data_IF_566852203091
#
_entry.id   IF_566852203091
#
_cell.length_a   1.000
_cell.length_b   1.000
_cell.length_c   1.000
_cell.angle_alpha   90.00
_cell.angle_beta   90.00
_cell.angle_gamma   90.00
#
_symmetry.space_group_name_H-M   'P 1'
#
loop_
_entity.id
_entity.type
_entity.pdbx_description
1 polymer ?
#
# COMPACT_ATOMS: atom_id res chain seq x y z
N UNK A 1 -21.39 5.18 10.99
CA UNK A 1 -20.13 6.57 11.33
C UNK A 1 -19.76 6.36 9.93
N UNK A 2 -19.33 7.41 9.51
CA UNK A 2 -18.99 8.10 8.14
C UNK A 2 -17.34 8.16 8.70
N UNK A 3 -16.60 7.18 7.91
CA UNK A 3 -15.51 7.31 7.77
C UNK A 3 -14.71 9.24 7.64
N UNK A 4 -13.27 9.49 8.15
CA UNK A 4 -12.97 10.82 7.61
C UNK A 4 -11.79 10.60 7.39
N UNK A 5 -10.65 11.16 6.89
CA UNK A 5 -9.33 11.35 5.90
C UNK A 5 -8.78 13.03 6.37
N UNK A 6 -8.60 13.19 7.33
CA UNK A 6 -8.24 14.79 7.17
C UNK A 6 -6.91 14.84 6.55
N UNK A 7 -6.68 15.78 5.24
CA UNK A 7 -5.72 15.82 4.57
C UNK A 7 -5.21 14.93 3.59
N UNK A 8 -6.39 13.64 3.60
CA UNK A 8 -6.67 13.29 2.20
C UNK A 8 -7.40 13.91 1.34
N UNK A 9 -7.54 12.92 0.11
CA UNK A 9 -8.70 13.74 -1.14
C UNK A 9 -9.83 12.83 -1.10
N UNK A 10 -10.62 12.80 -0.01
CA UNK A 10 -11.62 12.19 0.74
C UNK A 10 -13.13 12.71 -0.34
N UNK A 11 -13.34 13.63 -0.98
CA UNK A 11 -13.87 13.79 -1.68
C UNK A 11 -13.78 13.22 -3.04
N UNK A 12 -12.76 13.43 -3.59
CA UNK A 12 -12.79 12.72 -5.10
C UNK A 12 -12.48 11.35 -5.03
N UNK A 13 -12.08 10.54 -3.67
CA UNK A 13 -11.93 9.21 -3.86
C UNK A 13 -13.47 8.90 -3.87
N UNK A 14 -14.13 9.30 -2.99
CA UNK A 14 -15.94 9.13 -2.50
C UNK A 14 -16.65 9.28 -4.11
N UNK A 15 -15.65 10.19 -4.90
CA UNK A 15 -16.46 10.35 -7.02
C UNK A 15 -16.42 9.14 -6.99
N UNK A 16 -14.94 8.65 -7.24
CA UNK A 16 -14.72 7.46 -8.11
C UNK A 16 -15.24 6.11 -7.33
N UNK A 17 -15.77 6.32 -6.36
CA UNK A 17 -16.26 5.21 -5.78
C UNK A 17 -18.02 5.16 -6.37
N UNK A 18 -18.38 5.86 -6.31
CA UNK A 18 -19.52 6.50 -6.62
C UNK A 18 -19.73 6.17 -8.40
N UNK A 19 -18.80 7.20 -8.84
CA UNK A 19 -19.21 6.90 -10.70
C UNK A 19 -18.19 6.47 -11.33
N UNK A 20 -17.12 5.33 -10.89
CA UNK A 20 -16.67 4.45 -11.49
C UNK A 20 -15.65 5.45 -11.97
N UNK A 21 -15.28 4.52 -14.07
CA UNK A 21 -14.52 5.09 -15.22
C UNK A 21 -15.08 6.47 -15.50
N UNK A 22 -16.17 7.16 -15.28
CA UNK A 22 -17.16 8.40 -15.59
C UNK A 22 -16.36 9.27 -14.61
N UNK A 23 -15.73 9.29 -13.35
CA UNK A 23 -14.96 10.10 -12.69
C UNK A 23 -13.27 10.32 -13.65
N UNK A 24 -12.75 9.73 -14.31
CA UNK A 24 -11.84 9.90 -14.93
C UNK A 24 -11.73 11.04 -15.77
N UNK A 25 -13.01 11.50 -16.40
CA UNK A 25 -13.37 13.16 -17.44
C UNK A 25 -13.77 13.52 -16.59
N UNK A 26 -14.24 15.36 -17.01
CA UNK A 26 -14.81 15.93 -16.83
C UNK A 26 -16.27 15.60 -16.68
N UNK A 27 -17.56 16.26 -16.06
CA UNK A 27 -18.36 16.22 -16.86
C UNK A 27 -19.11 16.71 -18.23
N UNK A 28 -19.77 15.67 -18.66
CA UNK A 28 -20.16 15.61 -20.34
C UNK A 28 -20.81 16.59 -20.36
N UNK A 29 -21.78 17.85 -19.77
CA UNK A 29 -22.49 18.66 -19.95
C UNK A 29 -21.90 19.63 -19.93
N UNK A 30 -19.98 19.80 -19.58
CA UNK A 30 -19.10 20.51 -19.76
C UNK A 30 -18.61 20.75 -21.43
N UNK A 31 -18.33 19.55 -22.04
CA UNK A 31 -18.20 19.29 -23.42
C UNK A 31 -18.73 20.36 -24.22
N UNK A 32 -17.73 21.44 -24.73
CA UNK A 32 -17.79 22.47 -25.64
C UNK A 32 -18.13 23.88 -25.14
N UNK A 33 -18.44 23.67 -23.82
CA UNK A 33 -18.91 24.93 -22.78
C UNK A 33 -17.57 25.65 -21.72
N UNK A 34 -17.05 24.59 -21.28
CA UNK A 34 -16.06 24.79 -20.42
C UNK A 34 -14.44 24.46 -21.60
N UNK A 35 -14.02 25.74 -21.07
CA UNK A 35 -12.31 25.83 -21.45
C UNK A 35 -11.22 25.02 -20.47
N UNK A 36 -11.16 23.68 -20.62
CA UNK A 36 -10.41 23.32 -19.60
C UNK A 36 -8.71 23.87 -20.02
N UNK A 37 -7.83 23.45 -18.59
CA UNK A 37 -6.47 24.01 -18.73
C UNK A 37 -5.66 23.54 -17.64
N UNK A 38 -4.34 23.80 -17.82
CA UNK A 38 -3.57 23.11 -16.74
C UNK A 38 -3.84 23.91 -15.21
N UNK A 39 -4.12 23.74 -13.72
CA UNK A 39 -4.36 24.16 -12.78
C UNK A 39 -5.74 24.25 -11.99
N UNK A 40 -6.81 23.63 -13.07
CA UNK A 40 -7.99 23.18 -12.69
C UNK A 40 -8.11 22.16 -11.63
N UNK A 41 -7.01 21.42 -11.44
CA UNK A 41 -7.23 20.09 -10.41
C UNK A 41 -5.90 20.24 -9.48
N UNK A 42 -5.34 21.58 -9.21
CA UNK A 42 -4.69 21.44 -7.86
C UNK A 42 -5.75 21.20 -6.55
N UNK A 43 -5.54 20.56 -6.38
CA UNK A 43 -6.34 19.58 -5.35
C UNK A 43 -5.92 20.42 -3.57
N UNK A 44 -6.69 21.44 -3.36
CA UNK A 44 -6.84 21.88 -1.71
C UNK A 44 -6.09 20.74 -0.98
N UNK A 45 -5.23 20.58 -0.21
CA UNK A 45 -4.93 20.18 0.58
C UNK A 45 -3.51 19.42 0.66
N UNK A 46 -2.34 19.33 1.94
CA UNK A 46 -1.07 19.47 1.50
C UNK A 46 -0.23 17.90 0.78
N UNK A 47 -0.01 18.24 -0.39
CA UNK A 47 0.52 17.52 -1.37
C UNK A 47 1.75 17.08 -1.10
N UNK A 48 2.44 16.24 -1.12
CA UNK A 48 3.81 14.95 -1.13
C UNK A 48 4.40 15.87 -1.84
N UNK A 49 5.74 14.86 -2.31
CA UNK A 49 7.18 15.44 -3.52
C UNK A 49 6.59 14.44 -4.39
N UNK A 50 5.84 13.44 -4.54
CA UNK A 50 4.88 12.51 -5.41
C UNK A 50 4.09 13.73 -6.21
N UNK A 51 3.34 14.62 -5.67
CA UNK A 51 1.99 15.57 -6.69
C UNK A 51 3.03 16.77 -7.01
N UNK A 52 4.49 17.30 -6.99
CA UNK A 52 5.12 17.92 -7.36
C UNK A 52 5.27 17.23 -8.53
N UNK A 53 5.97 16.26 -8.89
CA UNK A 53 5.75 16.02 -10.07
C UNK A 53 4.98 15.49 -11.35
N UNK A 54 5.60 15.73 -12.33
CA UNK A 54 4.76 15.78 -14.06
C UNK A 54 5.16 14.44 -14.51
N UNK A 55 3.95 14.17 -14.96
CA UNK A 55 4.55 12.53 -15.97
C UNK A 55 5.25 13.53 -17.57
N UNK A 56 5.76 13.40 -18.36
CA UNK A 56 6.59 14.03 -19.53
C UNK A 56 6.70 13.04 -20.91
N UNK A 57 5.51 12.97 -21.56
CA UNK A 57 5.30 12.15 -22.77
C UNK A 57 6.45 12.46 -23.82
N UNK A 58 7.32 11.47 -24.35
CA UNK A 58 8.27 11.51 -25.20
C UNK A 58 7.51 12.35 -26.56
N UNK A 59 8.31 12.86 -27.41
CA UNK A 59 8.51 13.26 -28.72
C UNK A 59 8.48 12.19 -29.91
N UNK A 60 9.77 11.14 -29.43
CA UNK A 60 10.13 9.77 -30.27
C UNK A 60 9.86 8.29 -29.71
N UNK A 61 8.67 7.67 -29.94
CA UNK A 61 7.75 6.90 -29.19
C UNK A 61 8.17 5.32 -29.84
N UNK A 62 9.55 4.96 -29.35
CA UNK A 62 9.97 3.47 -29.75
C UNK A 62 8.82 2.38 -29.70
N UNK A 63 8.55 2.43 -28.11
CA UNK A 63 7.45 1.36 -27.92
C UNK A 63 6.19 1.27 -28.86
N UNK A 64 5.72 2.62 -29.00
CA UNK A 64 4.66 2.57 -29.59
C UNK A 64 4.63 2.40 -31.21
N UNK A 65 6.12 2.43 -31.72
CA UNK A 65 6.60 1.82 -32.95
C UNK A 65 6.11 0.29 -32.71
N UNK A 66 7.17 -0.25 -31.78
CA UNK A 66 6.97 -1.69 -31.68
C UNK A 66 5.93 -2.62 -31.62
N UNK A 67 4.71 -1.65 -30.41
CA UNK A 67 3.67 -1.88 -30.70
C UNK A 67 2.29 -2.15 -32.14
N UNK A 68 2.45 -1.05 -32.83
CA UNK A 68 1.91 -0.65 -33.89
C UNK A 68 2.36 -1.79 -34.87
N UNK A 69 3.75 -2.30 -35.08
CA UNK A 69 4.27 -3.87 -35.58
C UNK A 69 3.86 -4.43 -34.99
N UNK A 70 3.42 -5.22 -34.04
CA UNK A 70 2.69 -6.43 -33.40
C UNK A 70 1.80 -6.51 -33.87
N UNK A 71 0.43 -5.22 -33.42
CA UNK A 71 -1.02 -5.06 -33.97
C UNK A 71 -1.30 -5.14 -35.38
N UNK A 72 -0.09 -4.60 -36.28
CA UNK A 72 -0.72 -4.15 -37.63
C UNK A 72 -1.70 -3.15 -37.70
N UNK A 73 -1.97 -2.45 -36.25
CA UNK A 73 -2.97 -0.96 -36.45
C UNK A 73 -2.09 -0.08 -35.66
N UNK A 74 -2.30 1.20 -35.50
CA UNK A 74 -1.96 2.14 -34.34
C UNK A 74 -2.65 1.47 -33.22
N UNK A 75 -1.72 1.82 -32.08
CA UNK A 75 -2.08 1.35 -30.77
C UNK A 75 -2.89 2.55 -29.94
N UNK A 76 -3.89 1.77 -29.35
CA UNK A 76 -4.67 3.07 -28.72
C UNK A 76 -4.57 2.35 -26.49
N UNK A 77 -5.12 3.24 -25.83
CA UNK A 77 -4.92 2.98 -24.49
C UNK A 77 -5.63 1.69 -24.03
N UNK A 78 -6.35 1.16 -24.25
CA UNK A 78 -6.88 -0.25 -24.69
C UNK A 78 -6.21 -1.63 -24.70
N UNK A 79 -5.42 -1.10 -25.81
CA UNK A 79 -3.69 -2.17 -25.50
C UNK A 79 -2.95 -1.94 -24.91
N UNK A 80 -3.22 -1.30 -23.82
CA UNK A 80 -2.67 -1.25 -22.29
C UNK A 80 -2.33 -2.38 -21.58
N UNK A 81 -1.20 -3.43 -21.42
CA UNK A 81 -1.40 -4.23 -20.59
C UNK A 81 -1.21 -3.92 -19.04
N UNK A 82 -1.91 -4.26 -18.25
CA UNK A 82 -1.85 -3.24 -16.63
C UNK A 82 -1.76 -4.73 -15.84
N UNK A 83 -1.38 -5.90 -16.08
CA UNK A 83 -1.23 -7.03 -15.46
C UNK A 83 0.65 -7.05 -14.73
N UNK A 84 0.40 -7.19 -13.31
CA UNK A 84 1.52 -7.50 -12.84
C UNK A 84 1.81 -8.60 -11.82
N UNK A 85 2.99 -8.81 -11.53
CA UNK A 85 3.58 -9.67 -10.57
C UNK A 85 3.53 -9.20 -9.51
N UNK A 86 3.46 -8.71 -7.94
CA UNK A 86 3.40 -8.39 -7.32
C UNK A 86 3.80 -9.15 -5.92
N UNK A 87 5.17 -9.36 -5.39
CA UNK A 87 6.01 -10.12 -4.59
C UNK A 87 5.38 -11.92 -5.05
N UNK A 88 5.13 -12.38 -6.10
CA UNK A 88 4.92 -13.87 -5.98
C UNK A 88 3.30 -13.82 -6.32
N UNK A 89 2.46 -13.05 -6.34
CA UNK A 89 0.84 -12.72 -6.66
C UNK A 89 0.95 -11.96 -7.67
N UNK A 90 -0.16 -13.32 -8.26
CA UNK A 90 -0.43 -12.36 -9.83
C UNK A 90 -1.75 -11.43 -10.04
N UNK A 91 -1.32 -10.24 -10.19
CA UNK A 91 -2.52 -9.59 -10.06
C UNK A 91 -3.10 -8.30 -11.41
N UNK A 92 -4.09 -8.51 -11.59
CA UNK A 92 -4.71 -7.90 -12.43
C UNK A 92 -4.01 -6.35 -13.22
N UNK A 93 -3.94 -5.63 -12.02
CA UNK A 93 -3.03 -4.25 -11.88
C UNK A 93 -2.52 -4.14 -11.34
N UNK A 94 -1.28 -3.07 -11.74
CA UNK A 94 0.30 -3.02 -10.52
C UNK A 94 -0.99 -1.82 -9.48
N UNK A 95 -1.78 -2.56 -8.81
CA UNK A 95 -2.48 -1.79 -7.52
C UNK A 95 -2.42 -3.12 -6.59
N UNK A 96 -2.69 -2.65 -5.25
CA UNK A 96 -2.78 -3.99 -3.99
C UNK A 96 -3.41 -3.21 -3.02
N UNK A 97 -4.49 -3.93 -2.12
CA UNK A 97 -4.87 -2.92 -0.95
C UNK A 97 -3.80 -3.54 -0.09
N UNK A 98 -3.82 -2.03 0.63
CA UNK A 98 -2.66 -1.77 1.73
C UNK A 98 -3.37 -2.61 2.59
N UNK A 99 -2.34 -2.76 4.01
CA UNK A 99 -2.84 -3.24 4.97
C UNK A 99 -3.50 -2.14 6.02
N UNK A 100 -4.90 -2.24 6.81
CA UNK A 100 -5.60 -1.76 7.25
C UNK A 100 -5.97 -2.20 8.53
N UNK A 101 -5.49 -2.04 10.14
CA UNK A 101 -5.75 -3.10 11.17
C UNK A 101 -7.40 -2.59 11.80
N UNK A 102 -8.03 -2.94 12.02
CA UNK A 102 -8.92 -2.60 13.27
C UNK A 102 -9.34 -1.17 13.19
N UNK A 103 -9.69 -0.44 12.72
CA UNK A 103 -10.55 0.56 13.07
C UNK A 103 -11.89 0.24 13.60
N UNK A 104 -11.86 0.74 14.73
CA UNK A 104 -13.32 0.79 15.77
C UNK A 104 -14.08 1.81 15.22
N UNK A 105 -13.39 2.47 14.11
CA UNK A 105 -14.36 3.90 13.21
C UNK A 105 -15.17 2.73 11.82
N UNK A 106 -14.27 1.56 11.13
CA UNK A 106 -14.97 0.52 10.45
C UNK A 106 -15.80 0.03 11.49
N UNK A 107 -17.49 -0.07 10.54
CA UNK A 107 -18.19 -0.40 11.20
C UNK A 107 -17.71 -2.16 10.70
N UNK A 108 -18.22 -3.26 11.21
CA UNK A 108 -17.65 -4.73 11.41
C UNK A 108 -17.68 -5.36 10.60
N UNK A 109 -17.90 -4.89 9.46
CA UNK A 109 -18.32 -5.52 8.10
C UNK A 109 -17.35 -5.40 7.13
N UNK A 110 -16.95 -3.42 7.59
CA UNK A 110 -16.00 -2.90 5.85
C UNK A 110 -15.11 -3.65 5.62
N UNK A 111 -14.07 -4.23 6.49
CA UNK A 111 -12.70 -5.00 6.17
C UNK A 111 -13.75 -6.49 5.25
N UNK A 112 -14.53 -6.86 5.54
CA UNK A 112 -14.78 -8.13 4.54
C UNK A 112 -15.36 -7.46 3.54
N UNK A 113 -16.03 -6.41 3.22
CA UNK A 113 -16.65 -5.76 2.28
C UNK A 113 -15.58 -5.51 1.12
N UNK A 114 -14.26 -5.04 1.61
CA UNK A 114 -13.25 -4.79 1.02
C UNK A 114 -12.17 -6.10 0.25
N UNK A 115 -12.19 -7.18 1.48
CA UNK A 115 -11.41 -8.33 0.76
C UNK A 115 -12.64 -9.08 0.26
N UNK A 116 -13.59 -9.17 -0.14
CA UNK A 116 -14.22 -9.15 -1.11
C UNK A 116 -14.47 -8.95 -2.49
N UNK A 117 -14.45 -7.58 -2.67
CA UNK A 117 -14.38 -6.47 -3.82
C UNK A 117 -12.37 -7.05 -4.20
N UNK A 118 -11.92 -6.91 -3.17
CA UNK A 118 -10.24 -7.21 -4.08
C UNK A 118 -10.08 -8.37 -4.69
N UNK A 119 -10.75 -9.70 -4.26
CA UNK A 119 -10.92 -10.79 -4.66
C UNK A 119 -11.19 -10.24 -5.96
N UNK A 120 -12.38 -10.14 -6.45
CA UNK A 120 -13.39 -9.97 -7.67
C UNK A 120 -12.68 -9.07 -8.18
N UNK A 121 -12.06 -8.49 -8.25
CA UNK A 121 -10.79 -7.52 -9.28
C UNK A 121 -9.62 -8.41 -9.19
N UNK A 122 -9.08 -9.07 -8.82
CA UNK A 122 -7.95 -10.25 -8.60
C UNK A 122 -6.55 -9.09 -8.41
N UNK A 123 -6.75 -8.45 -7.72
CA UNK A 123 -5.92 -8.06 -7.20
C UNK A 123 -5.44 -8.02 -5.07
N UNK A 124 -4.00 -8.31 -5.36
CA UNK A 124 -3.61 -8.74 -3.96
C UNK A 124 -4.18 -8.18 -2.52
N UNK A 125 -4.59 -8.73 -1.34
CA UNK A 125 -5.01 -7.80 -0.18
C UNK A 125 -4.11 -8.28 0.92
N UNK A 126 -3.83 -7.37 1.69
CA UNK A 126 -2.94 -7.07 2.75
C UNK A 126 -3.91 -7.01 4.11
N UNK A 127 -4.01 -8.22 4.94
CA UNK A 127 -5.17 -7.71 6.13
C UNK A 127 -3.46 -7.72 7.10
N UNK A 128 -3.74 -6.41 7.29
CA UNK A 128 -3.09 -5.35 8.86
C UNK A 128 -3.44 -5.94 9.84
N UNK A 129 -2.55 -6.28 10.92
CA UNK A 129 -2.23 -6.44 12.60
C UNK A 129 -3.26 -5.79 13.23
N UNK A 130 -3.65 -5.97 14.49
CA UNK A 130 -4.33 -5.23 15.36
C UNK A 130 -5.76 -6.23 15.34
N UNK A 131 -6.49 -6.59 14.04
CA UNK A 131 -7.77 -7.44 13.96
C UNK A 131 -7.58 -8.91 14.73
N UNK A 132 -5.99 -9.19 15.29
CA UNK A 132 -5.92 -10.38 15.62
C UNK A 132 -5.08 -10.18 16.57
N UNK A 133 -5.51 -10.21 17.72
CA UNK A 133 -5.05 -11.28 18.62
C UNK A 133 -5.81 -12.54 18.36
N UNK A 134 -4.91 -14.11 19.29
CA UNK A 134 -5.88 -15.03 19.10
C UNK A 134 -6.61 -14.96 19.20
N UNK A 135 -7.41 -14.26 20.23
CA UNK A 135 -8.79 -13.97 20.27
C UNK A 135 -9.90 -13.99 19.12
N UNK A 136 -9.45 -12.74 18.03
CA UNK A 136 -9.86 -12.76 17.17
C UNK A 136 -9.24 -13.32 15.71
N UNK A 137 -8.43 -14.54 15.68
CA UNK A 137 -8.45 -15.80 14.68
C UNK A 137 -9.92 -16.01 14.37
N UNK A 138 -10.62 -16.54 15.46
CA UNK A 138 -11.66 -17.27 15.25
C UNK A 138 -13.07 -16.77 15.99
N UNK A 139 -13.00 -15.22 15.64
CA UNK A 139 -14.35 -15.00 16.02
C UNK A 139 -15.83 -15.57 16.10
N UNK A 140 -16.63 -16.20 17.07
CA UNK A 140 -17.47 -16.74 16.62
C UNK A 140 -18.78 -15.92 16.50
N UNK A 141 -19.75 -15.94 15.79
CA UNK A 141 -21.15 -15.87 15.73
C UNK A 141 -21.57 -14.22 15.62
N UNK A 142 -20.99 -13.50 16.47
CA UNK A 142 -21.71 -12.10 16.67
C UNK A 142 -21.21 -10.94 16.81
N UNK A 143 -19.84 -10.61 16.65
CA UNK A 143 -18.36 -9.46 16.97
C UNK A 143 -17.47 -9.63 16.12
N UNK A 144 -18.41 -8.85 14.71
CA UNK A 144 -17.37 -8.20 13.78
C UNK A 144 -16.30 -8.70 13.17
N UNK A 145 -15.24 -8.87 12.39
CA UNK A 145 -14.46 -8.98 11.68
C UNK A 145 -13.52 -9.71 11.75
N UNK A 146 -13.56 -10.93 11.50
CA UNK A 146 -12.26 -11.58 11.63
C UNK A 146 -10.89 -11.91 11.05
N UNK A 147 -9.30 -12.25 11.05
CA UNK A 147 -9.06 -12.48 10.08
C UNK A 147 -9.74 -13.54 9.15
N UNK A 148 -10.15 -14.46 9.53
CA UNK A 148 -10.41 -15.80 8.42
C UNK A 148 -11.85 -15.37 7.96
N UNK A 149 -12.76 -14.73 8.08
CA UNK A 149 -13.75 -14.13 7.76
C UNK A 149 -13.15 -13.04 6.35
N UNK A 150 -12.76 -12.34 6.63
CA UNK A 150 -11.54 -11.62 5.52
C UNK A 150 -10.94 -12.36 4.63
N UNK A 151 -9.94 -13.04 4.89
CA UNK A 151 -9.53 -14.55 4.36
C UNK A 151 -10.21 -15.16 3.13
N UNK A 152 -11.58 -15.59 3.51
CA UNK A 152 -12.98 -16.60 3.16
C UNK A 152 -13.62 -15.71 2.56
N UNK A 153 -13.83 -14.35 2.44
CA UNK A 153 -14.77 -13.19 1.59
C UNK A 153 -14.07 -13.08 0.18
N UNK A 154 -12.89 -13.07 0.55
CA UNK A 154 -11.89 -13.09 -0.27
C UNK A 154 -11.41 -13.82 -1.28
N UNK A 155 -11.32 -15.38 -0.83
CA UNK A 155 -10.75 -16.87 -1.25
C UNK A 155 -12.65 -16.66 -2.35
N UNK A 156 -13.63 -16.39 -1.90
CA UNK A 156 -14.74 -17.13 -2.28
C UNK A 156 -15.27 -15.68 -3.40
N UNK A 157 -14.69 -14.80 -3.47
CA UNK A 157 -14.70 -13.71 -4.80
C UNK A 157 -13.69 -13.78 -5.59
N UNK A 158 -12.66 -14.70 -4.98
CA UNK A 158 -11.27 -14.72 -5.90
C UNK A 158 -11.37 -15.69 -7.72
N UNK A 159 -10.72 -14.46 -8.34
CA UNK A 159 -10.39 -14.69 -9.68
C UNK A 159 -9.17 -16.29 -9.75
N UNK A 160 -10.15 -17.50 -10.55
CA UNK A 160 -8.88 -18.39 -10.36
C UNK A 160 -7.21 -18.06 -11.16
N UNK A 161 -6.28 -18.29 -10.08
CA UNK A 161 -5.01 -18.00 -10.32
C UNK A 161 -4.73 -16.57 -10.40
N UNK A 162 -5.47 -15.34 -9.81
CA UNK A 162 -5.26 -14.13 -9.97
C UNK A 162 -5.42 -13.85 -8.26
N UNK A 163 -4.77 -12.70 -7.77
CA UNK A 163 -4.29 -11.97 -6.48
C UNK A 163 -4.21 -12.94 -5.46
N UNK A 164 -3.94 -12.85 -4.29
CA UNK A 164 -3.67 -13.28 -2.80
C UNK A 164 -4.12 -12.49 -1.57
N UNK A 165 -3.91 -13.40 -0.51
CA UNK A 165 -3.75 -12.71 0.84
C UNK A 165 -2.84 -12.86 1.23
N UNK A 166 -2.22 -11.23 1.47
CA UNK A 166 -1.32 -10.97 2.69
C UNK A 166 -1.12 -11.16 3.95
N UNK A 167 -0.95 -11.92 5.44
CA UNK A 167 -1.23 -11.45 6.59
C UNK A 167 -0.27 -10.89 7.09
N UNK A 168 -0.51 -9.82 7.77
CA UNK A 168 0.25 -8.56 8.40
C UNK A 168 0.43 -9.00 9.38
N UNK A 169 1.45 -9.08 10.30
CA UNK A 169 2.18 -8.70 11.69
C UNK A 169 3.25 -7.91 12.34
N UNK A 170 2.95 -6.89 13.34
CA UNK A 170 3.59 -6.54 13.61
C UNK A 170 4.99 -6.98 14.76
N UNK A 171 5.85 -6.26 15.14
CA UNK A 171 6.77 -7.41 16.22
C UNK A 171 6.16 -7.74 17.43
N UNK A 172 4.93 -6.55 17.46
CA UNK A 172 4.85 -6.67 19.14
C UNK A 172 3.59 -7.50 18.72
N UNK A 173 3.25 -7.78 17.49
CA UNK A 173 2.04 -8.96 17.53
C UNK A 173 2.69 -10.58 17.04
N UNK A 174 3.98 -10.46 16.73
CA UNK A 174 4.40 -11.52 15.64
C UNK A 174 4.53 -12.86 17.02
N UNK A 175 4.84 -12.74 18.24
CA UNK A 175 4.86 -13.69 19.51
C UNK A 175 3.07 -14.37 19.65
N UNK A 176 2.41 -13.97 18.62
CA UNK A 176 0.46 -14.16 18.82
C UNK A 176 0.43 -15.70 17.90
N UNK A 177 1.47 -15.88 17.87
CA UNK A 177 1.12 -17.11 17.08
C UNK A 177 0.06 -17.42 15.27
N UNK A 178 -0.41 -16.03 14.53
CA UNK A 178 -1.28 -15.81 14.21
C UNK A 178 -0.75 -16.68 12.29
N UNK A 179 0.37 -16.38 12.26
CA UNK A 179 0.69 -17.17 11.10
C UNK A 179 0.80 -18.55 11.42
N UNK A 180 1.57 -18.97 12.23
CA UNK A 180 0.96 -20.44 12.24
C UNK A 180 -0.04 -20.99 12.09
N UNK A 181 -1.06 -20.26 13.14
CA UNK A 181 -3.03 -20.39 12.47
C UNK A 181 -3.25 -20.06 11.10
N UNK A 182 -2.71 -19.08 10.71
CA UNK A 182 -2.96 -19.08 9.16
C UNK A 182 -2.31 -20.06 8.41
N UNK A 183 -1.24 -20.22 8.76
CA UNK A 183 -0.87 -21.46 7.31
C UNK A 183 -1.53 -22.24 7.53
N UNK A 184 -1.79 -22.81 9.06
CA UNK A 184 -2.08 -24.46 9.54
C UNK A 184 -3.67 -24.70 9.03
N UNK A 185 -4.66 -23.83 9.09
CA UNK A 185 -5.79 -23.92 9.04
C UNK A 185 -6.30 -24.40 7.64
N UNK A 186 -7.10 -25.29 7.66
CA UNK A 186 -7.85 -26.30 6.62
C UNK A 186 -8.47 -25.40 5.82
N UNK A 187 -9.05 -24.42 6.10
CA UNK A 187 -9.78 -23.31 5.47
C UNK A 187 -8.99 -22.67 4.23
N UNK A 188 -7.69 -22.30 4.52
CA UNK A 188 -6.66 -21.74 3.74
C UNK A 188 -5.62 -22.04 2.98
N UNK A 189 -5.77 -23.66 3.06
CA UNK A 189 -5.17 -24.49 2.59
C UNK A 189 -4.80 -24.07 1.06
N UNK A 190 -6.41 -24.00 0.56
CA UNK A 190 -6.11 -23.59 -1.13
C UNK A 190 -5.65 -22.58 -1.16
N UNK A 191 -5.30 -21.45 -0.95
CA UNK A 191 -4.59 -20.58 -1.13
C UNK A 191 -2.94 -20.76 -0.91
N UNK A 192 -2.60 -21.36 -0.05
CA UNK A 192 -1.01 -22.06 0.39
C UNK A 192 -0.56 -23.07 -0.79
N UNK A 193 -1.81 -23.54 -1.35
CA UNK A 193 -1.20 -24.70 -2.03
C UNK A 193 -1.20 -24.28 -3.94
N UNK A 194 -1.67 -23.19 -3.95
CA UNK A 194 -2.15 -22.01 -5.28
C UNK A 194 -0.50 -21.21 -5.11
N UNK A 195 0.03 -21.59 -3.60
CA UNK A 195 1.00 -20.27 -3.73
C UNK A 195 0.51 -18.80 -3.76
N UNK A 196 -0.83 -18.33 -3.44
CA UNK A 196 -1.71 -17.25 -3.10
C UNK A 196 -1.54 -16.42 -1.82
N UNK A 197 -0.81 -17.61 -1.23
CA UNK A 197 -0.67 -16.88 0.55
C UNK A 197 0.58 -15.89 1.02
N UNK A 198 0.48 -14.87 1.07
CA UNK A 198 1.98 -14.14 2.07
C UNK A 198 1.67 -14.03 2.95
N UNK A 199 3.04 -13.49 4.03
CA UNK A 199 3.11 -13.42 4.84
C UNK A 199 4.00 -12.32 4.92
N UNK A 200 3.52 -10.50 5.68
CA UNK A 200 4.56 -9.40 5.80
C UNK A 200 5.12 -9.37 6.83
N UNK A 201 6.27 -9.21 7.76
CA UNK A 201 6.80 -8.88 8.76
C UNK A 201 6.57 -7.05 8.37
N UNK A 202 5.38 -6.64 9.57
CA UNK A 202 6.31 -5.47 9.57
C UNK A 202 7.08 -4.38 10.61
N UNK A 203 7.94 -3.87 10.23
CA UNK A 203 8.96 -3.09 11.10
C UNK A 203 8.79 -1.95 11.33
N UNK A 204 7.55 -1.39 10.47
CA UNK A 204 7.13 -0.10 10.51
C UNK A 204 5.99 0.58 9.69
N UNK A 205 5.23 1.75 9.78
CA UNK A 205 4.37 2.28 8.85
C UNK A 205 4.82 3.70 8.80
N UNK A 206 3.91 4.21 7.65
CA UNK A 206 4.04 5.97 7.55
C UNK A 206 3.63 6.99 8.78
N UNK A 207 3.15 7.76 8.99
CA UNK A 207 2.96 8.54 9.84
C UNK A 207 3.35 8.47 11.35
N UNK A 208 4.14 7.16 11.43
CA UNK A 208 4.97 7.07 12.67
C UNK A 208 5.74 6.06 12.84
N UNK A 209 7.15 6.44 12.47
CA UNK A 209 8.15 5.51 12.16
C UNK A 209 8.69 5.77 13.66
N UNK A 210 9.22 4.73 14.15
CA UNK A 210 9.94 4.75 15.19
C UNK A 210 8.80 4.48 16.71
N UNK A 211 7.94 4.42 16.71
CA UNK A 211 6.38 4.37 17.21
C UNK A 211 6.15 3.23 17.31
N UNK A 212 6.00 2.81 18.54
CA UNK A 212 4.92 1.40 18.63
C UNK A 212 3.58 1.33 18.20
N UNK A 213 2.77 0.54 18.58
CA UNK A 213 0.70 0.53 18.51
C UNK A 213 0.90 1.51 19.31
N UNK A 214 -0.22 2.29 19.05
CA UNK A 214 -0.73 3.01 19.63
C UNK A 214 -2.40 2.92 19.51
N UNK A 215 -2.95 3.01 20.88
CA UNK A 215 -4.90 2.64 20.68
C UNK A 215 -5.18 2.97 21.84
N UNK A 216 -6.36 3.96 21.66
CA UNK A 216 -6.96 4.40 22.79
C UNK A 216 -8.26 3.24 23.53
N UNK A 217 -8.28 3.34 24.76
CA UNK A 217 -9.12 1.97 25.63
C UNK A 217 -9.64 2.71 26.64
N UNK A 218 -11.05 1.93 27.12
CA UNK A 218 -11.86 2.12 28.14
C UNK A 218 -10.53 2.01 29.21
N UNK A 219 -10.66 2.45 30.42
CA UNK A 219 -10.32 2.17 31.99
C UNK A 219 -9.96 1.07 32.37
N UNK A 220 -11.29 0.24 32.13
CA UNK A 220 -11.35 -0.96 32.59
C UNK A 220 -10.57 -2.37 31.37
N UNK A 221 -10.63 -1.68 30.73
CA UNK A 221 -9.77 -2.77 29.75
C UNK A 221 -8.12 -2.50 29.55
N UNK A 222 -7.77 -1.44 29.65
CA UNK A 222 -6.87 -1.18 30.49
C UNK A 222 -5.48 -1.66 31.17
N UNK A 223 -6.84 -1.83 32.62
CA UNK A 223 -6.65 -1.86 33.96
C UNK A 223 -6.19 -3.69 33.59
N UNK A 224 -6.71 -4.84 32.23
CA UNK A 224 -6.47 -6.05 32.40
C UNK A 224 -5.21 -5.99 31.65
N UNK A 225 -4.79 -4.52 30.88
CA UNK A 225 -3.21 -4.80 30.22
C UNK A 225 -2.22 -4.34 30.80
N UNK A 226 -2.29 -3.53 32.45
CA UNK A 226 -1.62 -2.77 32.71
C UNK A 226 -0.18 -3.23 33.08
N UNK A 227 0.48 -4.56 33.02
CA UNK A 227 1.35 -5.41 33.14
C UNK A 227 2.25 -5.58 31.79
N UNK A 228 1.26 -5.37 30.44
CA UNK A 228 1.60 -5.96 29.38
C UNK A 228 2.43 -4.57 28.46
N UNK A 229 1.79 -3.60 28.62
CA UNK A 229 1.82 -2.35 27.89
C UNK A 229 2.07 -1.12 28.71
N UNK A 230 2.74 -0.05 27.91
CA UNK A 230 2.84 1.16 28.73
C UNK A 230 1.35 1.93 28.36
N UNK A 231 0.69 2.64 29.44
CA UNK A 231 -0.37 3.23 29.33
C UNK A 231 -0.06 4.13 30.11
N UNK A 232 -0.78 5.54 29.40
CA UNK A 232 -1.00 6.65 29.74
C UNK A 232 -2.24 7.39 29.50
N UNK A 233 -2.53 7.77 31.02
CA UNK A 233 -4.03 8.57 30.83
C UNK A 233 -4.08 9.68 30.44
N UNK A 234 -5.43 10.09 30.13
CA UNK A 234 -5.49 11.13 29.45
C UNK A 234 -6.03 12.28 30.95
N UNK A 235 -5.87 13.21 31.03
CA UNK A 235 -6.07 14.44 32.21
C UNK A 235 -7.24 14.17 32.97
N UNK A 236 -8.40 13.89 31.94
CA UNK A 236 -9.95 13.97 32.80
C UNK A 236 -11.00 13.17 32.16
N UNK A 237 -10.43 12.25 31.32
CA UNK A 237 -11.25 10.97 30.69
C UNK A 237 -10.76 9.64 31.35
N UNK A 238 -11.56 9.01 31.20
CA UNK A 238 -11.83 7.26 31.64
C UNK A 238 -11.36 6.62 30.16
N UNK A 239 -10.62 7.86 29.42
CA UNK A 239 -9.64 6.71 28.46
C UNK A 239 -8.35 6.86 28.80
N UNK A 240 -7.48 5.49 28.67
CA UNK A 240 -6.50 5.70 28.49
C UNK A 240 -5.44 5.09 26.95
N UNK A 241 -4.69 5.53 26.46
CA UNK A 241 -3.61 5.75 25.83
C UNK A 241 -2.80 4.22 26.02
N UNK A 242 -2.92 2.96 25.35
CA UNK A 242 -1.88 1.61 25.43
C UNK A 242 -1.17 2.14 24.40
N UNK A 243 0.39 2.74 24.66
CA UNK A 243 1.48 2.79 23.89
C UNK A 243 1.94 0.57 23.36
N UNK A 244 2.71 0.32 22.52
CA UNK A 244 3.23 -0.56 22.00
C UNK A 244 4.56 -0.33 21.74
N UNK A 245 5.35 -1.00 21.53
CA UNK A 245 6.98 -1.09 21.01
C UNK A 245 7.05 -0.60 19.91
N UNK A 246 7.67 -0.19 19.38
CA UNK A 246 8.37 -0.31 17.65
C UNK A 246 9.23 -1.92 17.50
N UNK A 247 10.04 -2.05 18.69
CA UNK A 247 11.15 -3.30 18.27
C UNK A 247 12.01 -2.45 18.29
N UNK A 248 13.31 -3.29 18.29
CA UNK A 248 14.50 -3.17 18.41
C UNK A 248 14.61 -3.70 16.85
N UNK A 249 15.14 -3.30 15.85
CA UNK A 249 16.09 -3.71 14.44
C UNK A 249 16.82 -3.53 14.03
N UNK A 250 18.01 -4.42 13.74
CA UNK A 250 19.63 -4.25 13.54
C UNK A 250 19.30 -4.64 12.04
N UNK A 251 20.18 -4.89 11.16
CA UNK A 251 20.69 -5.88 10.09
C UNK A 251 20.25 -7.29 10.28
N UNK A 252 21.02 -7.81 11.10
CA UNK A 252 21.46 -9.58 11.50
C UNK A 252 19.78 -9.21 11.77
N UNK A 253 18.99 -9.32 13.39
CA UNK A 253 17.63 -9.22 13.43
C UNK A 253 16.67 -9.02 12.61
N UNK A 254 16.90 -8.26 11.31
CA UNK A 254 15.75 -8.56 10.24
C UNK A 254 16.30 -9.24 9.36
N UNK A 255 17.63 -9.66 8.92
CA UNK A 255 17.89 -11.43 8.36
C UNK A 255 17.44 -12.31 8.70
N UNK A 256 17.85 -12.50 10.08
CA UNK A 256 17.17 -13.94 10.69
C UNK A 256 15.61 -14.19 11.11
N UNK A 257 15.16 -12.56 11.21
CA UNK A 257 13.47 -12.90 11.07
C UNK A 257 13.04 -13.47 9.68
N UNK A 258 12.94 -12.84 8.63
CA UNK A 258 12.93 -13.43 7.26
C UNK A 258 13.51 -14.60 7.30
N UNK A 259 14.77 -15.26 7.61
CA UNK A 259 15.49 -16.60 7.23
C UNK A 259 14.26 -17.47 8.09
N UNK A 260 13.79 -17.08 9.20
CA UNK A 260 12.75 -17.81 10.10
C UNK A 260 11.81 -18.18 9.50
N UNK A 261 10.84 -16.89 9.02
CA UNK A 261 10.05 -17.06 7.94
C UNK A 261 9.77 -18.16 7.41
N UNK A 262 11.03 -18.27 6.39
CA UNK A 262 11.03 -18.90 4.85
C UNK A 262 11.23 -20.16 5.67
N UNK A 263 11.86 -20.59 6.52
CA UNK A 263 12.12 -21.73 7.04
C UNK A 263 10.63 -22.54 7.79
N UNK A 264 10.13 -21.39 8.41
CA UNK A 264 8.67 -21.58 8.90
C UNK A 264 7.30 -22.25 7.88
N UNK A 265 7.86 -21.32 7.00
CA UNK A 265 6.13 -21.21 6.09
C UNK A 265 6.57 -21.31 4.51
N UNK A 266 7.73 -22.41 4.12
CA UNK A 266 8.41 -22.47 2.82
C UNK A 266 7.41 -22.51 1.80
N UNK A 267 6.19 -21.82 2.02
CA UNK A 267 4.84 -22.21 0.62
C UNK A 267 4.08 -21.19 0.27
N UNK A 268 4.23 -20.37 1.55
CA UNK A 268 4.15 -18.81 1.37
C UNK A 268 4.95 -18.13 1.39
N UNK A 269 4.44 -16.68 0.24
CA UNK A 269 5.68 -15.73 0.05
C UNK A 269 5.63 -14.89 1.42
N UNK A 270 7.03 -14.13 1.19
CA UNK A 270 7.52 -13.42 2.38
C UNK A 270 7.37 -11.76 2.33
N UNK A 271 6.86 -11.34 2.96
CA UNK A 271 7.19 -9.23 2.50
C UNK A 271 7.39 -9.07 3.54
N UNK A 272 8.27 -7.82 3.35
CA UNK A 272 8.33 -6.63 4.60
C UNK A 272 8.19 -5.49 4.50
N UNK A 273 7.43 -5.19 5.40
CA UNK A 273 6.94 -3.63 5.25
C UNK A 273 7.85 -3.01 5.98
N UNK A 274 8.16 -1.84 4.98
CA UNK A 274 9.84 -0.68 6.17
C UNK A 274 8.65 0.79 6.37
N UNK A 275 9.34 1.31 7.68
CA UNK A 275 8.97 2.95 7.73
C UNK A 275 9.52 3.44 6.64
N UNK A 276 8.94 4.77 6.82
CA UNK A 276 9.70 6.20 5.88
C UNK A 276 10.75 6.51 6.53
N UNK A 277 11.64 5.40 6.77
CA UNK A 277 13.35 5.70 7.40
C UNK A 277 14.58 6.56 6.63
N UNK A 278 15.72 6.92 7.11
CA UNK A 278 16.38 7.36 6.47
C UNK A 278 17.66 6.38 5.65
N UNK A 279 17.88 5.33 6.57
CA UNK A 279 17.98 3.73 5.81
C UNK A 279 17.17 2.89 5.35
N UNK A 280 16.26 3.75 4.57
CA UNK A 280 15.20 2.51 4.21
C UNK A 280 16.19 1.96 2.89
N UNK A 281 16.90 1.78 2.34
CA UNK A 281 17.36 1.72 1.04
C UNK A 281 18.20 0.29 2.05
N UNK A 282 19.26 0.32 2.83
CA UNK A 282 19.74 -0.65 3.22
C UNK A 282 18.99 -1.85 4.01
N UNK A 283 17.58 -1.33 4.39
CA UNK A 283 17.07 -2.32 5.22
C UNK A 283 16.31 -2.84 4.11
N UNK A 284 15.76 -2.55 3.02
CA UNK A 284 15.09 -2.86 1.78
C UNK A 284 15.62 -4.28 1.16
N UNK A 285 17.05 -3.78 0.66
CA UNK A 285 18.44 -4.65 0.44
C UNK A 285 18.38 -6.25 1.92
N UNK A 286 18.89 -5.50 2.47
CA UNK A 286 18.67 -6.65 3.72
C UNK A 286 18.02 -7.71 3.78
N UNK A 287 16.22 -6.94 3.47
CA UNK A 287 14.85 -8.02 3.47
C UNK A 287 15.22 -8.86 2.54
N UNK A 288 15.62 -8.63 0.83
CA UNK A 288 15.79 -9.33 -0.21
C UNK A 288 17.20 -10.05 -0.18
N UNK A 289 18.01 -9.50 0.00
CA UNK A 289 18.97 -10.81 0.58
C UNK A 289 18.62 -11.59 1.39
N UNK A 290 17.71 -11.34 2.30
CA UNK A 290 17.42 -12.86 3.64
C UNK A 290 16.31 -13.54 3.02
N UNK A 291 15.67 -13.26 1.60
CA UNK A 291 14.54 -13.79 0.69
C UNK A 291 13.35 -13.24 1.15
N UNK A 292 13.11 -12.02 1.54
CA UNK A 292 11.99 -11.40 1.15
C UNK A 292 11.68 -11.10 -0.29
N UNK A 293 9.82 -12.13 -0.69
CA UNK A 293 9.76 -11.83 -1.94
C UNK A 293 9.39 -10.39 -2.33
N UNK A 294 8.73 -9.76 -1.17
CA UNK A 294 8.65 -8.27 -1.45
C UNK A 294 9.21 -7.22 -0.77
N UNK A 295 9.40 -6.61 -0.58
CA UNK A 295 9.31 -4.97 0.48
C UNK A 295 8.25 -3.58 0.10
N UNK A 296 7.39 -3.60 1.21
CA UNK A 296 6.87 -2.77 1.18
C UNK A 296 7.50 -1.29 1.66
N UNK A 297 7.51 0.15 1.08
CA UNK A 297 7.50 0.98 1.64
C UNK A 297 6.50 1.95 1.99
N UNK A 298 6.47 2.54 3.11
CA UNK A 298 5.86 3.71 3.28
C UNK A 298 5.87 4.84 2.91
N UNK A 299 5.42 6.18 2.84
CA UNK A 299 5.86 7.36 2.67
C UNK A 299 5.32 7.97 3.99
N UNK A 300 6.30 9.34 4.70
CA UNK A 300 5.77 9.59 5.60
C UNK A 300 3.84 10.29 5.76
N UNK A 301 3.07 10.78 4.61
CA UNK A 301 2.37 10.88 4.20
C UNK A 301 1.45 9.73 4.44
N UNK A 302 1.87 8.66 4.73
CA UNK A 302 1.11 7.38 4.51
C UNK A 302 0.06 7.33 5.94
N UNK A 303 -0.85 6.17 5.69
CA UNK A 303 -1.94 6.52 6.68
C UNK A 303 -1.68 5.34 8.00
N UNK A 304 -2.17 6.16 9.24
CA UNK A 304 -2.00 5.52 10.52
C UNK A 304 -2.86 5.63 11.32
N UNK A 305 -3.07 4.63 12.08
CA UNK A 305 -3.99 4.77 13.70
C UNK A 305 -3.91 6.16 13.80
N UNK A 306 -4.59 6.00 15.13
CA UNK A 306 -3.87 6.88 16.40
C UNK A 306 -2.39 7.36 16.71
N UNK A 307 -2.04 8.73 16.17
CA UNK A 307 -0.63 8.99 16.37
C UNK A 307 -0.64 10.56 16.94
N UNK A 308 0.16 11.11 17.54
CA UNK A 308 0.96 12.43 18.06
C UNK A 308 0.89 13.38 16.72
N UNK A 309 -0.08 14.63 16.79
CA UNK A 309 0.10 15.34 16.06
C UNK A 309 1.57 15.69 15.03
N UNK A 310 2.76 15.79 15.85
CA UNK A 310 3.58 16.23 15.25
C UNK A 310 4.70 15.08 14.66
N UNK A 311 4.33 14.26 14.73
CA UNK A 311 4.47 12.57 13.84
C UNK A 311 3.78 12.84 12.61
N UNK A 312 2.91 13.06 12.55
CA UNK A 312 1.95 12.99 11.53
C UNK A 312 2.49 14.22 10.36
N UNK A 313 2.82 15.66 11.19
CA UNK A 313 3.04 16.48 10.53
C UNK A 313 4.65 16.71 10.01
N UNK A 314 5.24 15.89 10.99
CA UNK A 314 6.51 15.83 10.28
C UNK A 314 7.64 14.87 10.81
N UNK A 315 7.04 13.53 11.25
CA UNK A 315 8.02 12.48 10.77
C UNK A 315 7.84 11.61 9.83
N UNK A 316 8.74 11.37 9.15
CA UNK A 316 9.18 10.33 7.88
C UNK A 316 9.71 11.09 6.86
N UNK A 317 9.87 10.47 5.89
CA UNK A 317 10.98 10.84 4.59
C UNK A 317 9.33 10.63 3.68
N UNK A 318 9.27 12.27 2.66
CA UNK A 318 8.30 11.59 1.87
C UNK A 318 8.53 10.57 1.05
N UNK A 319 7.14 9.98 0.17
CA UNK A 319 7.14 8.53 -0.75
C UNK A 319 8.48 8.66 -1.63
N UNK A 320 8.54 9.84 -2.57
CA UNK A 320 9.49 9.70 -3.58
C UNK A 320 10.70 9.88 -2.94
N UNK A 321 11.12 10.59 -1.70
CA UNK A 321 12.15 10.13 -1.38
C UNK A 321 12.78 8.90 -1.03
N UNK A 322 12.13 8.00 0.06
CA UNK A 322 12.35 7.14 -0.05
C UNK A 322 12.24 5.59 -1.25
N UNK A 323 11.52 6.27 -2.39
CA UNK A 323 11.63 4.93 -3.42
C UNK A 323 13.44 5.59 -4.26
N UNK A 324 13.45 6.32 -4.63
CA UNK A 324 14.84 6.88 -4.83
C UNK A 324 16.01 6.61 -3.59
N UNK A 325 15.89 6.42 -2.11
CA UNK A 325 16.87 5.82 -1.56
C UNK A 325 16.93 4.10 -1.75
N UNK A 326 15.68 3.49 -2.23
CA UNK A 326 15.80 1.86 -2.64
C UNK A 326 16.08 1.64 -3.91
N UNK A 327 17.19 1.03 -4.31
CA UNK A 327 17.45 0.64 -5.42
C UNK A 327 16.83 -0.64 -5.74
N UNK A 328 15.83 -0.79 -6.09
CA UNK A 328 15.38 -2.45 -6.27
C UNK A 328 15.72 -2.97 -7.22
N UNK A 329 16.07 -2.19 -8.30
CA UNK A 329 16.76 -2.99 -9.79
C UNK A 329 15.58 -4.40 -9.65
N UNK A 330 15.71 -6.21 -9.87
CA UNK A 330 14.32 -6.82 -10.25
C UNK A 330 13.78 -7.22 -9.45
N UNK A 331 14.06 -6.81 -7.74
CA UNK A 331 13.39 -7.16 -6.81
C UNK A 331 11.97 -6.32 -6.60
N UNK A 332 11.30 -6.50 -5.97
CA UNK A 332 9.71 -6.26 -6.01
C UNK A 332 9.90 -5.94 -4.66
N UNK A 333 9.59 -3.92 -5.52
CA UNK A 333 9.38 -2.58 -4.15
C UNK A 333 8.09 -2.19 -4.70
N UNK A 334 7.08 -2.46 -3.36
CA UNK A 334 5.71 -2.03 -3.13
C UNK A 334 5.77 -0.85 -2.48
N UNK A 335 4.77 0.61 -3.24
CA UNK A 335 5.13 1.53 -2.76
C UNK A 335 3.59 1.90 -1.80
N UNK A 336 3.14 1.96 -0.88
CA UNK A 336 2.55 2.86 -0.27
C UNK A 336 2.46 4.10 0.61
N UNK A 337 1.29 5.39 0.56
CA UNK A 337 1.46 6.33 0.94
C UNK A 337 0.63 6.99 -0.32
N UNK A 338 -0.59 8.00 0.29
CA UNK A 338 -1.58 8.56 -0.44
C UNK A 338 -1.70 8.15 -1.99
N UNK A 339 -1.68 6.80 -2.33
CA UNK A 339 -2.15 6.13 -3.80
C UNK A 339 -3.96 6.09 -3.31
N UNK A 340 -4.34 6.99 -4.35
CA UNK A 340 -5.71 7.26 -4.65
C UNK A 340 -6.35 7.73 -6.00
N UNK A 341 -5.48 8.04 -6.95
CA UNK A 341 -5.07 8.17 -8.41
C UNK A 341 -4.61 7.25 -9.30
N UNK A 342 -5.01 7.56 -10.66
CA UNK A 342 -3.71 6.68 -11.68
C UNK A 342 -2.61 7.31 -11.83
N UNK A 343 -2.94 8.81 -11.72
CA UNK A 343 -1.44 9.33 -11.72
C UNK A 343 -0.36 9.31 -10.86
N UNK A 344 -1.02 9.38 -9.31
CA UNK A 344 0.07 9.00 -8.40
C UNK A 344 0.65 7.44 -8.59
N UNK A 345 -0.03 6.27 -8.86
CA UNK A 345 0.47 5.02 -9.27
C UNK A 345 1.87 5.29 -10.20
N UNK A 346 1.17 5.44 -11.62
CA UNK A 346 2.14 5.97 -12.36
C UNK A 346 3.05 6.36 -12.34
N UNK A 347 3.24 7.92 -10.97
CA UNK A 347 4.35 8.52 -10.43
C UNK A 347 5.30 7.36 -9.85
N UNK A 348 4.58 6.86 -8.98
CA UNK A 348 5.07 5.59 -8.09
C UNK A 348 5.70 4.11 -8.88
N UNK A 349 5.24 3.89 -9.76
CA UNK A 349 5.75 2.82 -10.61
C UNK A 349 7.07 3.35 -11.44
N UNK A 350 7.05 4.48 -12.25
CA UNK A 350 8.18 5.10 -12.75
C UNK A 350 9.67 5.15 -11.73
N UNK A 351 9.37 5.66 -10.83
CA UNK A 351 10.02 5.44 -9.32
C UNK A 351 10.31 4.50 -8.94
N UNK A 352 10.20 3.32 -9.84
CA UNK A 352 10.79 2.22 -9.94
C UNK A 352 9.78 0.95 -8.47
N UNK A 353 8.83 1.21 -8.27
CA UNK A 353 7.77 0.82 -7.60
C UNK A 353 7.14 -0.30 -8.63
N UNK A 354 7.05 -1.75 -8.19
CA UNK A 354 6.51 -2.99 -9.15
C UNK A 354 4.94 -2.65 -8.95
N UNK A 355 4.28 -2.04 -7.80
CA UNK A 355 3.04 -1.69 -7.45
C UNK A 355 2.32 -1.11 -5.87
N UNK A 356 1.36 -0.26 -6.53
CA UNK A 356 1.20 0.87 -5.39
C UNK A 356 -0.08 0.50 -4.71
N UNK A 357 0.17 0.60 -2.87
CA UNK A 357 -0.87 0.15 -1.88
C UNK A 357 -2.23 1.15 -1.80
N UNK A 358 -3.18 0.66 -2.15
CA UNK A 358 -4.55 1.27 -1.55
C UNK A 358 -4.90 1.30 -0.14
N UNK A 359 -4.85 2.37 0.94
CA UNK A 359 -4.78 1.91 2.16
C UNK A 359 -6.45 2.83 2.27
N UNK A 360 -6.49 4.22 2.78
CA UNK A 360 -7.64 5.10 2.92
C UNK A 360 -7.94 5.39 1.66
N UNK A 361 -7.86 5.10 0.78
CA UNK A 361 -8.48 4.96 -0.51
C UNK A 361 -9.46 4.12 -0.67
N UNK A 362 -8.76 2.76 -0.15
CA UNK A 362 -9.98 1.19 -0.47
C UNK A 362 -10.62 1.36 0.69
N UNK A 363 -10.80 2.23 1.75
CA UNK A 363 -11.80 1.95 2.72
C UNK A 363 -12.62 2.54 2.60
N UNK A 364 -12.18 4.39 2.37
CA UNK A 364 -13.35 5.51 2.04
C UNK A 364 -14.14 4.57 0.41
N UNK A 365 -13.66 4.01 -0.61
CA UNK A 365 -14.20 3.94 -1.26
C UNK A 365 -15.47 2.65 -1.01
N UNK A 366 -14.81 1.38 -0.14
CA UNK A 366 -15.97 0.69 0.55
C UNK A 366 -17.00 1.41 1.48
N UNK A 367 -16.84 2.29 2.14
CA UNK A 367 -17.47 3.06 3.50
C UNK A 367 -18.57 3.93 2.36
N UNK A 368 -18.14 4.38 0.70
CA UNK A 368 -19.09 5.05 0.37
C UNK A 368 -19.98 3.82 0.01
N UNK A 369 -19.37 3.15 -0.95
CA UNK A 369 -20.47 1.99 -1.28
C UNK A 369 -19.68 0.49 -1.04
N UNK A 370 -20.19 -0.31 0.60
CA UNK A 370 -19.84 -1.59 0.48
C UNK A 370 -19.79 -2.64 -0.50
N UNK A 371 -20.83 -2.64 -1.67
CA UNK A 371 -20.68 -3.57 -2.73
C UNK A 371 -19.71 -3.92 -3.58
N UNK A 372 -19.47 -2.08 -4.30
CA UNK A 372 -19.18 -1.66 -5.30
C UNK A 372 -17.80 -1.21 -5.09
N UNK A 373 -17.82 0.11 -4.05
CA UNK A 373 -17.28 1.35 -3.91
C UNK A 373 -15.56 0.95 -4.33
N UNK A 374 -14.87 -0.01 -3.83
CA UNK A 374 -13.40 -0.46 -4.51
C UNK A 374 -13.48 -0.80 -5.92
N UNK A 375 -14.57 -1.83 -6.14
CA UNK A 375 -14.25 -2.39 -7.55
C UNK A 375 -14.23 -0.80 -8.70
N UNK A 376 -15.71 0.31 -8.31
CA UNK A 376 -15.54 1.37 -8.97
C UNK A 376 -14.42 2.34 -9.25
N UNK A 377 -13.99 2.47 -7.53
CA UNK A 377 -12.86 3.26 -8.12
C UNK A 377 -11.95 2.40 -8.20
N UNK A 378 -11.24 1.35 -8.42
CA UNK A 378 -9.96 0.13 -9.23
C UNK A 378 -10.14 0.31 -10.31
N UNK A 379 -11.65 0.69 -11.22
CA UNK A 379 -12.01 0.73 -12.85
C UNK A 379 -11.38 1.98 -13.11
N UNK A 380 -11.71 3.00 -12.25
CA UNK A 380 -10.98 4.40 -12.75
C UNK A 380 -10.23 4.47 -12.77
N UNK A 381 -9.02 3.61 -11.62
CA UNK A 381 -7.30 3.98 -11.81
C UNK A 381 -7.14 3.29 -12.85
N UNK A 382 -7.55 1.87 -13.75
CA UNK A 382 -7.05 1.17 -14.74
C UNK A 382 -7.62 1.88 -15.69
N UNK A 383 -8.55 2.71 -16.22
CA UNK A 383 -8.47 3.64 -17.12
C UNK A 383 -7.48 5.12 -17.42
N UNK A 384 -7.23 5.70 -16.03
CA UNK A 384 -6.23 6.62 -15.61
C UNK A 384 -5.23 6.34 -16.21
N UNK A 385 -4.61 4.67 -15.39
CA UNK A 385 -3.21 4.07 -15.87
C UNK A 385 -3.53 3.34 -17.43
N UNK A 386 -4.27 3.51 -18.47
CA UNK A 386 -4.04 2.89 -19.50
C UNK A 386 -3.79 4.23 -20.00
N UNK A 387 -4.43 5.23 -20.12
CA UNK A 387 -4.47 6.40 -20.56
C UNK A 387 -3.40 7.09 -20.61
N UNK A 388 -2.87 7.46 -19.58
CA UNK A 388 -1.57 8.12 -18.81
C UNK A 388 -0.37 6.97 -19.30
N UNK A 389 0.11 5.72 -19.66
CA UNK A 389 1.03 4.92 -20.08
C UNK A 389 0.68 5.12 -21.77
N UNK A 390 -0.16 4.70 -22.39
CA UNK A 390 -0.49 5.14 -23.93
C UNK A 390 0.26 6.70 -24.16
N UNK A 391 -0.17 7.94 -23.55
CA UNK A 391 0.67 9.09 -23.49
C UNK A 391 1.72 8.96 -23.64
N UNK A 392 2.37 8.50 -22.41
CA UNK A 392 3.76 8.33 -22.18
C UNK A 392 4.34 7.38 -23.88
N UNK A 393 3.92 6.70 -24.74
CA UNK A 393 4.07 5.79 -25.54
C UNK A 393 4.74 4.54 -25.39
N UNK A 394 4.30 4.14 -23.99
CA UNK A 394 4.01 2.87 -23.62
C UNK A 394 2.88 1.70 -23.39
N UNK A 395 3.34 0.64 -23.24
CA UNK A 395 1.82 -0.15 -23.75
C UNK A 395 2.20 -1.12 -22.27
N UNK A 396 2.94 -1.67 -21.37
CA UNK A 396 3.01 -2.31 -19.92
C UNK A 396 3.46 -1.12 -19.31
N UNK A 397 3.01 -1.82 -17.75
CA UNK A 397 3.36 -0.91 -16.70
C UNK A 397 4.93 -1.05 -16.05
N UNK A 398 5.38 -2.01 -16.67
CA UNK A 398 7.23 -2.74 -16.48
C UNK A 398 8.14 -1.67 -17.24
N UNK A 399 7.34 -1.20 -18.47
CA UNK A 399 8.27 -0.50 -19.10
C UNK A 399 8.38 1.15 -18.73
N UNK A 400 7.32 1.40 -17.46
CA UNK A 400 7.66 3.29 -17.12
C UNK A 400 9.09 3.37 -16.29
N UNK A 401 9.50 4.39 -16.36
CA UNK A 401 11.06 4.50 -15.86
C UNK A 401 11.31 6.06 -15.35
N UNK A 402 12.44 6.70 -14.77
CA UNK A 402 12.20 7.80 -14.20
C UNK A 402 12.76 8.76 -15.34
N UNK A 403 12.63 8.26 -16.46
CA UNK A 403 12.68 9.46 -17.78
C UNK A 403 11.29 9.92 -18.15
N UNK A 404 9.99 9.36 -17.30
CA UNK A 404 8.93 10.01 -17.98
C UNK A 404 8.45 11.11 -17.16
N UNK A 405 9.33 11.20 -15.73
CA UNK A 405 8.84 11.96 -14.93
C UNK A 405 10.33 13.72 -14.91
N UNK A 406 9.30 14.19 -14.71
CA UNK A 406 9.81 15.82 -14.20
C UNK A 406 9.51 16.08 -13.03
N UNK A 407 10.40 16.79 -11.79
CA UNK A 407 10.30 17.47 -11.20
C UNK A 407 11.09 18.97 -11.10
N UNK A 408 10.29 19.38 -9.85
CA UNK A 408 11.05 20.73 -9.82
C UNK A 408 12.35 20.47 -9.31
N UNK A 409 13.68 21.52 -9.80
CA UNK A 409 14.79 21.69 -8.96
C UNK A 409 14.59 21.96 -7.82
N UNK A 410 15.29 21.28 -7.17
CA UNK A 410 15.27 20.58 -5.44
C UNK A 410 14.50 19.68 -4.79
N UNK A 411 13.56 19.58 -5.52
CA UNK A 411 12.43 18.12 -4.94
C UNK A 411 13.11 17.41 -5.74
N UNK A 412 14.34 16.90 -5.99
CA UNK A 412 14.71 15.67 -6.77
C UNK A 412 16.14 15.81 -7.30
N UNK A 413 17.01 15.16 -6.60
CA UNK A 413 18.52 15.02 -6.88
C UNK A 413 18.31 13.72 -7.97
N UNK A 414 18.83 13.03 -8.87
CA UNK A 414 18.69 12.45 -9.67
C UNK A 414 19.67 10.81 -8.99
N UNK A 415 19.03 9.98 -8.32
CA UNK A 415 19.84 8.67 -7.90
C UNK A 415 21.47 8.29 -8.30
N UNK A 416 22.31 8.63 -8.01
CA UNK A 416 23.33 8.24 -9.35
C UNK A 416 24.46 9.19 -9.46
N UNK A 417 24.57 10.52 -8.75
CA UNK A 417 25.77 11.37 -8.73
C UNK A 417 25.80 11.98 -7.36
N UNK A 418 26.53 10.74 -6.67
CA UNK A 418 27.31 11.05 -5.44
C UNK A 418 29.01 11.00 -6.19
N UNK A 419 29.51 11.79 -6.08
CA UNK A 419 30.71 11.65 -6.31
C UNK A 419 31.22 11.52 -5.61
N UNK A 420 32.34 10.21 -5.18
CA UNK A 420 33.23 10.27 -3.90
C UNK A 420 33.99 12.08 -3.73
N UNK A 421 33.51 12.15 -2.60
CA UNK A 421 34.77 13.23 -1.82
C UNK A 421 34.33 13.00 -0.40
N UNK A 422 34.68 12.50 0.51
CA UNK A 422 35.19 12.69 1.51
C UNK A 422 36.73 11.73 1.73
N UNK A 423 37.99 12.05 1.62
CA UNK A 423 38.93 11.43 2.22
C UNK A 423 39.03 11.56 3.76
N UNK A 424 38.91 10.50 4.33
CA UNK A 424 39.19 10.31 5.73
C UNK A 424 40.51 10.88 5.96
N UNK A 425 40.71 11.94 6.73
CA UNK A 425 42.34 12.10 6.98
C UNK A 425 42.30 10.69 8.37
N UNK A 426 43.59 10.28 7.90
CA UNK A 426 44.16 9.39 9.02
C UNK A 426 45.06 10.24 10.35
N UNK A 427 44.55 10.42 11.51
CA UNK A 427 46.11 10.09 12.13
C UNK A 427 45.05 9.51 13.66
#
# INVERSE_FOLDING_TARGET
>A
MTLRATGFPEPQVRERARLGRRAAFPAVEEYGSTLFGAGAGAGAGGGDDVDLMRLVPPVFTPHRWEKLLELGREPVHSDVQLGADIGGLRSTLPVYVSAFGSTRAAATDLGVAVSRQAGRLGIPMVIGENIVSIHGYRQTQDEGDSLLRRIHAYAEAAQPGWGGVAVQQSTEDADTEVWNLVYSDPSVQPLVESGRLALELKVGQGAKPGLGGMTVLGRAKAEQLAGQYTLIGFQDGDEVLRCGTPGTFTHEILRQQVRLMRNNYPRARIWVKLPPGRDVGPAAETAWQAGADAVTVDGGAGGTGWAPQAFLDHVGLPLAECLRRIAAGPNCLLASSRMWEGVRVVKGLALGARAAGLGRAALLAADENPHAGLVNLVECLALELSLLISALGKYRADQLGAEDLWAPAGAVAPAGQRTAHDGVPTH
#
